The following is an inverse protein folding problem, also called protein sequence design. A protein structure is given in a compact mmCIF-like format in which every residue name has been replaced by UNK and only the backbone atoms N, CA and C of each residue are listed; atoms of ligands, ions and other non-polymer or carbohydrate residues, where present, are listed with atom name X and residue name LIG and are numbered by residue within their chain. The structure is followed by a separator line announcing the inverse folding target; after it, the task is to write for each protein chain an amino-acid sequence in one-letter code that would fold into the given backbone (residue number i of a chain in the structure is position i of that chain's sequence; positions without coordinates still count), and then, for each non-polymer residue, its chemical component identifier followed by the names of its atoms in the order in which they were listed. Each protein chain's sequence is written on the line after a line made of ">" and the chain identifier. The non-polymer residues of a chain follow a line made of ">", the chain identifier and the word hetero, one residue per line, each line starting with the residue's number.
data_IF_610502154662
#
_entry.id   IF_610502154662
#
_cell.length_a   1.000
_cell.length_b   1.000
_cell.length_c   1.000
_cell.angle_alpha   90.00
_cell.angle_beta   90.00
_cell.angle_gamma   90.00
#
_symmetry.space_group_name_H-M   'P 1'
#
loop_
_entity.id
_entity.type
_entity.pdbx_description
1 polymer ?
#
# COMPACT_ATOMS: atom_id res chain seq x y z
N UNK A 1 14.81 0.99 -33.77
CA UNK A 1 13.44 0.28 -33.20
C UNK A 1 13.29 -1.05 -33.94
N UNK A 2 13.29 -2.06 -33.61
CA UNK A 2 13.39 -3.42 -34.00
C UNK A 2 11.69 -3.81 -34.51
N UNK A 3 11.67 -3.98 -36.15
CA UNK A 3 10.76 -4.25 -36.89
C UNK A 3 10.37 -6.10 -36.01
N UNK A 4 8.93 -5.98 -35.71
CA UNK A 4 8.57 -7.63 -35.51
C UNK A 4 8.66 -7.81 -36.23
N UNK A 5 9.64 -8.99 -36.37
CA UNK A 5 9.96 -10.30 -37.30
C UNK A 5 8.91 -11.37 -36.83
N UNK A 6 8.37 -11.50 -38.18
CA UNK A 6 7.19 -12.50 -38.92
C UNK A 6 8.03 -14.08 -38.35
N UNK A 7 7.52 -14.46 -37.47
CA UNK A 7 8.12 -16.06 -36.87
C UNK A 7 8.46 -16.74 -38.42
N UNK A 8 9.25 -17.19 -38.18
CA UNK A 8 10.07 -18.21 -39.64
C UNK A 8 8.61 -19.03 -40.01
N UNK A 9 8.81 -19.47 -41.40
CA UNK A 9 7.73 -20.42 -41.84
C UNK A 9 7.89 -21.85 -41.05
N UNK A 10 9.20 -22.19 -40.78
CA UNK A 10 9.40 -23.66 -40.44
C UNK A 10 8.60 -23.97 -39.15
N UNK A 11 7.60 -23.26 -37.87
CA UNK A 11 7.42 -23.10 -37.32
C UNK A 11 6.20 -23.19 -37.13
N UNK A 12 5.13 -23.07 -38.55
CA UNK A 12 3.62 -22.56 -38.79
C UNK A 12 3.29 -24.23 -38.66
N UNK A 13 2.30 -24.18 -37.86
CA UNK A 13 1.57 -26.02 -38.44
C UNK A 13 0.86 -25.48 -39.36
N UNK A 14 0.90 -26.52 -40.56
CA UNK A 14 0.50 -26.39 -41.87
C UNK A 14 -0.89 -26.84 -41.58
N UNK A 15 -2.14 -26.16 -41.47
CA UNK A 15 -2.81 -26.30 -41.32
C UNK A 15 -3.34 -26.28 -43.08
N UNK A 16 -4.11 -26.96 -43.74
CA UNK A 16 -4.34 -26.98 -45.40
C UNK A 16 -5.77 -25.66 -45.56
N UNK A 17 -5.08 -24.81 -45.68
CA UNK A 17 -5.71 -23.32 -45.77
C UNK A 17 -6.58 -23.34 -46.75
N UNK A 18 -7.57 -24.13 -47.19
CA UNK A 18 -8.77 -23.76 -48.19
C UNK A 18 -7.77 -22.75 -49.35
N UNK A 19 -7.06 -22.60 -50.52
CA UNK A 19 -6.65 -21.67 -51.09
C UNK A 19 -7.55 -20.46 -51.66
N UNK A 20 -9.06 -20.40 -51.52
CA UNK A 20 -10.07 -19.84 -52.05
C UNK A 20 -10.20 -18.79 -51.14
N UNK A 21 -10.04 -18.42 -50.18
CA UNK A 21 -10.03 -17.82 -49.00
C UNK A 21 -8.79 -17.02 -48.11
N UNK A 22 -8.59 -15.85 -49.15
CA UNK A 22 -6.96 -15.36 -49.30
C UNK A 22 -7.71 -13.66 -48.72
N UNK A 23 -7.03 -13.77 -47.81
CA UNK A 23 -7.16 -11.71 -47.40
C UNK A 23 -6.67 -10.89 -48.06
N UNK A 24 -7.71 -10.35 -48.28
CA UNK A 24 -7.05 -8.60 -49.74
C UNK A 24 -6.13 -8.02 -49.19
N UNK A 25 -5.48 -7.87 -49.86
CA UNK A 25 -4.02 -7.30 -49.35
C UNK A 25 -4.63 -5.69 -49.65
N UNK A 26 -5.85 -4.96 -50.64
CA UNK A 26 -6.12 -3.78 -50.98
C UNK A 26 -7.48 -3.70 -50.90
N UNK A 27 -8.11 -2.18 -50.84
CA UNK A 27 -9.69 -1.99 -50.97
C UNK A 27 -9.95 -2.96 -52.31
N UNK A 28 -9.53 -2.88 -53.52
CA UNK A 28 -10.18 -3.04 -54.98
C UNK A 28 -9.96 -4.31 -55.21
N UNK A 29 -9.35 -5.28 -54.25
CA UNK A 29 -9.32 -6.87 -53.86
C UNK A 29 -11.00 -6.93 -53.24
N UNK A 30 -10.89 -6.58 -52.40
CA UNK A 30 -12.02 -6.42 -51.05
C UNK A 30 -13.24 -6.33 -51.80
N UNK A 31 -13.67 -5.14 -52.43
CA UNK A 31 -14.64 -4.39 -52.79
C UNK A 31 -15.71 -5.76 -53.77
N UNK A 32 -15.24 -6.69 -54.47
CA UNK A 32 -15.27 -7.51 -55.33
C UNK A 32 -15.86 -8.77 -54.84
N UNK A 33 -15.50 -8.85 -53.12
CA UNK A 33 -16.30 -9.67 -52.42
C UNK A 33 -17.50 -9.30 -51.43
N UNK A 34 -19.09 -9.76 -51.59
CA UNK A 34 -19.95 -9.46 -50.42
C UNK A 34 -19.65 -9.08 -49.20
N UNK A 35 -18.96 -10.39 -48.29
CA UNK A 35 -18.47 -10.20 -47.63
C UNK A 35 -17.66 -9.06 -46.78
N UNK A 36 -17.09 -8.72 -47.29
CA UNK A 36 -15.77 -7.52 -46.96
C UNK A 36 -16.57 -6.21 -47.44
N UNK A 37 -17.46 -6.33 -48.06
CA UNK A 37 -18.64 -4.92 -48.33
C UNK A 37 -19.53 -4.74 -47.42
N UNK A 38 -19.88 -5.63 -46.29
CA UNK A 38 -20.61 -5.63 -45.42
C UNK A 38 -19.88 -5.40 -44.03
N UNK A 39 -18.86 -5.87 -44.02
CA UNK A 39 -17.63 -5.64 -43.23
C UNK A 39 -17.16 -4.38 -42.71
N UNK A 40 -17.39 -4.18 -44.00
CA UNK A 40 -16.58 -2.05 -44.17
C UNK A 40 -17.39 -1.46 -43.88
N UNK A 41 -18.91 -1.92 -44.68
CA UNK A 41 -19.35 -0.86 -44.21
C UNK A 41 -20.23 -0.85 -42.84
N UNK A 42 -20.27 -1.95 -41.77
CA UNK A 42 -20.29 -1.91 -40.62
C UNK A 42 -19.95 -0.97 -39.87
N UNK A 43 -17.91 -1.43 -39.93
CA UNK A 43 -17.10 -0.66 -39.46
C UNK A 43 -17.35 0.95 -39.45
N UNK A 44 -17.63 1.37 -40.69
CA UNK A 44 -17.96 2.23 -41.10
C UNK A 44 -19.16 3.69 -40.20
N UNK A 45 -20.09 2.98 -40.32
CA UNK A 45 -21.44 2.99 -39.59
C UNK A 45 -20.68 3.23 -38.09
N UNK A 46 -19.97 2.23 -37.56
CA UNK A 46 -20.06 1.97 -36.21
C UNK A 46 -18.46 3.57 -35.78
N UNK A 47 -18.00 3.92 -36.88
CA UNK A 47 -17.44 5.29 -36.74
C UNK A 47 -18.01 6.58 -36.65
N UNK A 48 -18.94 6.64 -38.24
CA UNK A 48 -20.28 7.57 -37.83
C UNK A 48 -20.93 7.69 -36.55
N UNK A 49 -21.07 6.73 -35.97
CA UNK A 49 -21.93 7.02 -34.62
C UNK A 49 -21.51 7.49 -33.40
N UNK A 50 -20.10 7.20 -33.28
CA UNK A 50 -18.93 6.97 -32.16
C UNK A 50 -18.30 8.60 -32.57
N UNK A 51 -19.18 9.10 -33.80
CA UNK A 51 -18.91 10.74 -33.72
C UNK A 51 -16.88 10.93 -34.09
N UNK A 52 -16.51 10.21 -35.11
CA UNK A 52 -15.45 9.92 -34.83
C UNK A 52 -15.20 11.13 -35.92
N UNK A 53 -15.34 11.29 -36.73
CA UNK A 53 -14.49 12.47 -37.62
C UNK A 53 -16.11 13.70 -37.87
N UNK A 54 -15.96 14.97 -38.63
CA UNK A 54 -16.45 15.72 -39.20
C UNK A 54 -15.95 15.74 -40.78
N UNK A 55 -16.76 15.95 -41.76
CA UNK A 55 -16.33 16.75 -42.97
C UNK A 55 -16.43 18.01 -42.75
N UNK A 56 -15.34 18.56 -43.75
CA UNK A 56 -14.52 20.05 -43.69
C UNK A 56 -14.36 20.03 -45.20
N UNK A 57 -14.47 21.68 -45.65
CA UNK A 57 -14.31 22.14 -47.08
C UNK A 57 -12.56 21.51 -47.35
N UNK A 58 -11.53 21.50 -48.39
CA UNK A 58 -10.08 21.18 -48.27
C UNK A 58 -10.09 22.25 -48.29
N UNK A 59 -8.90 22.18 -47.69
CA UNK A 59 -7.65 23.56 -47.84
C UNK A 59 -6.26 23.64 -47.32
N UNK A 60 -5.60 24.35 -49.45
CA UNK A 60 -4.26 23.83 -49.20
C UNK A 60 -3.80 23.54 -48.28
N UNK A 61 -3.55 24.60 -47.10
CA UNK A 61 -2.60 24.56 -45.95
C UNK A 61 -2.68 23.21 -45.14
N UNK A 62 -3.83 22.19 -45.45
CA UNK A 62 -4.21 21.44 -44.74
C UNK A 62 -3.45 20.19 -44.75
N UNK A 63 -2.61 19.33 -43.87
CA UNK A 63 -1.90 18.49 -43.76
C UNK A 63 -3.19 16.65 -43.92
N UNK A 64 -3.53 16.71 -45.19
CA UNK A 64 -4.50 15.73 -45.71
C UNK A 64 -3.37 14.29 -45.62
N UNK A 65 -3.76 13.31 -44.88
CA UNK A 65 -3.05 12.09 -44.63
C UNK A 65 -3.91 11.11 -45.51
N UNK A 66 -3.03 9.83 -45.87
CA UNK A 66 -3.56 8.65 -46.47
C UNK A 66 -4.50 7.91 -45.49
N UNK A 67 -5.81 7.03 -45.69
CA UNK A 67 -5.78 6.06 -44.92
C UNK A 67 -6.15 4.42 -46.04
N UNK A 68 -5.89 3.89 -45.09
CA UNK A 68 -6.04 2.37 -46.09
C UNK A 68 -7.09 1.43 -45.21
N UNK A 69 -7.57 0.66 -45.74
CA UNK A 69 -8.27 -1.02 -44.80
C UNK A 69 -7.64 -1.98 -45.03
N UNK A 70 -7.59 -2.57 -43.36
CA UNK A 70 -7.03 -3.60 -43.25
C UNK A 70 -8.18 -4.82 -42.93
N UNK A 71 -7.39 -5.90 -43.43
CA UNK A 71 -8.85 -6.56 -43.84
C UNK A 71 -8.33 -8.31 -42.98
N UNK A 72 -9.05 -8.51 -42.15
CA UNK A 72 -8.17 -9.55 -41.19
C UNK A 72 -9.50 -10.87 -40.80
N UNK A 73 -9.22 -12.36 -41.65
CA UNK A 73 -10.19 -12.96 -41.38
C UNK A 73 -10.43 -13.75 -39.86
N UNK A 74 -11.48 -13.86 -38.94
CA UNK A 74 -11.48 -14.18 -37.68
C UNK A 74 -12.34 -16.14 -37.72
N UNK A 75 -11.13 -16.79 -37.76
CA UNK A 75 -11.47 -18.40 -37.37
C UNK A 75 -12.05 -18.59 -35.98
N UNK A 76 -12.97 -19.68 -36.14
CA UNK A 76 -13.24 -20.27 -34.95
C UNK A 76 -11.85 -21.57 -34.61
N UNK A 77 -11.97 -22.16 -33.64
CA UNK A 77 -11.14 -23.33 -33.14
C UNK A 77 -10.80 -24.51 -34.40
N UNK A 78 -12.55 -24.76 -34.76
CA UNK A 78 -12.43 -25.59 -35.87
C UNK A 78 -11.66 -24.83 -37.24
N UNK A 79 -11.52 -24.00 -37.82
CA UNK A 79 -10.66 -23.09 -38.71
C UNK A 79 -11.98 -23.01 -39.59
N UNK A 80 -13.10 -22.67 -39.23
CA UNK A 80 -14.20 -21.95 -39.72
C UNK A 80 -14.38 -20.36 -39.21
N UNK A 81 -15.11 -19.89 -40.34
CA UNK A 81 -15.05 -18.76 -40.76
C UNK A 81 -16.06 -18.05 -39.88
N UNK A 82 -15.44 -17.43 -38.18
CA UNK A 82 -16.34 -17.11 -37.57
C UNK A 82 -16.71 -15.72 -38.30
N UNK A 83 -15.88 -14.49 -38.57
CA UNK A 83 -16.46 -13.45 -39.53
C UNK A 83 -15.35 -12.85 -39.88
N UNK A 84 -15.38 -11.71 -40.46
CA UNK A 84 -14.79 -10.84 -41.83
C UNK A 84 -14.31 -9.39 -40.95
N UNK A 85 -13.54 -8.72 -40.73
CA UNK A 85 -12.84 -8.16 -40.27
C UNK A 85 -12.17 -7.20 -40.73
N UNK A 86 -12.89 -5.70 -40.86
CA UNK A 86 -12.30 -4.59 -42.16
C UNK A 86 -11.98 -3.58 -41.35
N UNK A 87 -10.99 -3.15 -40.93
CA UNK A 87 -10.78 -1.86 -39.94
C UNK A 87 -9.68 -0.98 -41.20
N UNK A 88 -10.62 0.41 -40.49
CA UNK A 88 -9.82 1.69 -41.32
C UNK A 88 -8.81 2.09 -40.12
N UNK A 89 -7.41 2.38 -41.27
CA UNK A 89 -6.73 2.78 -40.16
C UNK A 89 -6.00 4.09 -41.41
N UNK A 90 -5.06 5.22 -40.25
CA UNK A 90 -4.86 6.41 -40.92
C UNK A 90 -3.85 6.44 -40.99
N UNK A 91 -2.87 7.21 -41.31
CA UNK A 91 -0.75 7.26 -40.79
C UNK A 91 -0.95 8.70 -40.43
N UNK A 92 -0.82 9.35 -39.46
CA UNK A 92 -0.53 10.27 -38.93
C UNK A 92 -1.45 11.27 -38.95
N UNK A 93 -1.89 12.56 -38.46
CA UNK A 93 -2.41 13.36 -37.44
C UNK A 93 -3.25 14.34 -38.48
N UNK A 94 -4.54 14.48 -37.66
CA UNK A 94 -5.51 15.72 -38.20
C UNK A 94 -6.56 15.80 -39.13
N UNK A 95 -6.22 15.85 -40.88
CA UNK A 95 -7.23 15.54 -42.06
C UNK A 95 -6.77 14.21 -42.48
N UNK A 96 -7.32 13.52 -42.66
CA UNK A 96 -7.74 12.13 -43.81
C UNK A 96 -8.31 12.34 -44.50
N UNK A 97 -8.32 11.91 -45.95
CA UNK A 97 -8.94 11.91 -46.85
C UNK A 97 -10.25 11.03 -46.98
N UNK A 98 -11.33 10.82 -47.83
CA UNK A 98 -12.35 10.23 -47.70
C UNK A 98 -12.10 8.76 -47.97
N UNK A 99 -12.67 8.06 -46.73
CA UNK A 99 -12.22 6.29 -47.46
C UNK A 99 -12.97 5.96 -48.52
N UNK A 100 -12.02 4.72 -49.32
CA UNK A 100 -12.67 4.40 -50.56
C UNK A 100 -13.72 3.31 -50.83
N UNK A 101 -14.76 4.15 -51.49
CA UNK A 101 -16.00 3.62 -51.67
C UNK A 101 -16.94 4.14 -50.77
N UNK A 102 -16.90 5.00 -49.80
CA UNK A 102 -17.30 6.05 -48.76
C UNK A 102 -17.33 7.30 -48.95
N UNK A 103 -16.87 7.60 -50.35
CA UNK A 103 -17.15 9.51 -50.48
C UNK A 103 -18.31 10.10 -50.77
N UNK A 104 -18.43 11.03 -50.07
CA UNK A 104 -19.69 11.83 -50.11
C UNK A 104 -20.20 12.62 -50.97
N UNK A 105 -21.44 12.04 -51.74
CA UNK A 105 -21.45 12.41 -53.59
C UNK A 105 -21.71 14.01 -53.55
N UNK A 106 -22.44 14.34 -51.94
CA UNK A 106 -22.62 16.00 -52.64
C UNK A 106 -21.05 16.59 -52.46
N UNK A 107 -20.31 16.13 -51.65
CA UNK A 107 -18.86 16.85 -51.42
C UNK A 107 -17.85 16.10 -51.34
N UNK A 108 -17.37 15.59 -52.53
CA UNK A 108 -16.39 14.75 -52.89
C UNK A 108 -14.70 15.37 -52.92
N UNK A 109 -14.92 16.34 -52.73
CA UNK A 109 -13.25 16.99 -52.65
C UNK A 109 -13.53 17.30 -50.87
N UNK A 110 -14.14 17.30 -49.89
CA UNK A 110 -14.22 17.62 -48.27
C UNK A 110 -13.67 16.17 -47.86
N UNK A 111 -12.82 16.44 -47.09
CA UNK A 111 -12.12 15.84 -46.04
C UNK A 111 -12.00 15.50 -44.89
N UNK A 112 -11.85 14.76 -44.40
CA UNK A 112 -12.62 14.20 -42.68
C UNK A 112 -11.56 14.65 -41.77
N UNK A 113 -12.24 15.47 -40.68
CA UNK A 113 -11.20 15.74 -39.83
C UNK A 113 -11.17 14.82 -38.49
N UNK A 114 -10.49 14.52 -37.79
CA UNK A 114 -10.62 13.46 -36.67
C UNK A 114 -10.79 14.32 -35.42
N UNK A 115 -12.10 13.75 -35.39
CA UNK A 115 -12.28 14.17 -33.67
C UNK A 115 -12.00 13.12 -32.65
N UNK A 116 -11.89 12.07 -32.97
CA UNK A 116 -11.28 10.92 -32.14
C UNK A 116 -9.97 9.95 -32.31
N UNK A 117 -9.07 9.14 -31.80
CA UNK A 117 -8.20 8.76 -32.69
C UNK A 117 -8.76 7.25 -33.20
N UNK A 118 -8.29 7.00 -34.66
CA UNK A 118 -7.99 5.52 -35.04
C UNK A 118 -6.92 4.95 -34.69
N UNK A 119 -7.53 3.47 -34.53
CA UNK A 119 -6.73 2.30 -34.74
C UNK A 119 -4.81 2.52 -35.00
N UNK A 120 -4.16 2.25 -34.90
CA UNK A 120 -2.89 2.92 -35.84
C UNK A 120 -1.61 4.06 -35.65
N UNK A 121 -2.70 5.08 -35.02
CA UNK A 121 -2.03 6.44 -35.04
C UNK A 121 -0.87 6.36 -33.38
N UNK A 122 0.35 6.73 -33.91
CA UNK A 122 1.11 6.70 -32.86
C UNK A 122 0.81 7.79 -31.85
N UNK A 123 -0.05 8.78 -31.91
CA UNK A 123 -0.51 9.30 -30.81
C UNK A 123 -1.18 8.90 -30.18
N UNK A 124 -2.40 7.94 -30.18
CA UNK A 124 -2.93 6.95 -29.09
C UNK A 124 -2.52 6.27 -28.03
N UNK A 125 -1.07 5.85 -28.07
CA UNK A 125 -0.24 5.16 -27.37
C UNK A 125 0.67 6.28 -26.78
N UNK A 126 0.79 7.13 -26.78
CA UNK A 126 1.09 8.91 -26.46
C UNK A 126 0.42 9.10 -25.27
N UNK A 127 -0.68 9.45 -25.50
CA UNK A 127 -2.01 10.23 -25.23
C UNK A 127 -2.10 8.94 -23.78
N UNK A 128 -2.54 7.55 -24.24
CA UNK A 128 -2.56 6.76 -23.25
C UNK A 128 -1.23 6.39 -22.09
N UNK A 129 -0.02 6.78 -22.74
CA UNK A 129 1.13 6.78 -21.69
C UNK A 129 0.89 8.00 -21.06
N UNK A 130 0.78 8.68 -21.34
CA UNK A 130 0.70 10.86 -20.76
C UNK A 130 -0.38 10.53 -19.83
N UNK A 131 -1.14 9.93 -20.01
CA UNK A 131 -2.59 9.99 -18.84
C UNK A 131 -2.15 8.94 -17.66
N UNK A 132 -1.15 7.75 -18.08
CA UNK A 132 -0.72 6.41 -17.48
C UNK A 132 -0.26 6.99 -16.24
N UNK A 133 1.20 8.01 -16.73
CA UNK A 133 2.13 8.74 -16.37
C UNK A 133 1.43 9.89 -15.19
N UNK A 134 0.70 10.51 -16.05
CA UNK A 134 0.12 12.01 -14.81
C UNK A 134 -0.30 10.87 -13.57
N UNK A 135 -1.80 9.88 -13.86
CA UNK A 135 -2.30 9.02 -13.15
C UNK A 135 -0.86 8.77 -11.41
N UNK A 136 0.52 7.68 -12.30
CA UNK A 136 1.42 7.62 -11.09
C UNK A 136 2.12 8.95 -10.44
N UNK A 137 2.05 10.30 -11.21
CA UNK A 137 2.35 11.04 -10.50
C UNK A 137 1.99 11.91 -9.36
N UNK A 138 0.36 11.67 -9.71
CA UNK A 138 -0.55 12.05 -8.85
C UNK A 138 -0.32 10.86 -7.19
N UNK A 139 -0.19 9.61 -7.51
CA UNK A 139 0.12 8.94 -6.88
C UNK A 139 1.28 8.84 -6.22
N UNK A 140 1.97 9.67 -5.89
CA UNK A 140 3.30 9.76 -5.39
C UNK A 140 4.62 9.01 -6.10
N UNK A 141 4.39 8.85 -7.71
CA UNK A 141 5.52 7.71 -8.20
C UNK A 141 6.39 9.33 -8.60
N UNK A 142 7.49 8.74 -8.75
CA UNK A 142 8.58 9.47 -9.49
C UNK A 142 9.21 8.85 -10.66
N UNK A 143 9.59 9.47 -12.20
CA UNK A 143 9.71 8.78 -13.21
C UNK A 143 11.63 8.59 -13.21
N UNK A 144 11.74 7.45 -12.87
CA UNK A 144 13.30 7.05 -13.50
C UNK A 144 13.81 8.03 -14.06
N UNK A 145 15.12 8.67 -13.46
CA UNK A 145 16.00 9.79 -14.30
C UNK A 145 16.71 8.57 -15.30
N UNK A 146 16.64 7.35 -14.99
CA UNK A 146 17.93 6.29 -15.80
C UNK A 146 17.19 5.64 -16.79
N UNK A 147 16.04 5.23 -16.66
CA UNK A 147 15.01 4.51 -17.52
C UNK A 147 13.84 5.47 -17.94
N UNK A 148 13.51 5.46 -19.02
CA UNK A 148 12.04 5.86 -19.32
C UNK A 148 10.83 4.95 -19.12
N UNK A 149 9.70 5.08 -18.58
CA UNK A 149 8.68 4.05 -18.29
C UNK A 149 8.40 3.46 -17.11
N UNK A 150 9.59 4.00 -16.48
CA UNK A 150 9.89 3.03 -15.12
C UNK A 150 9.77 4.19 -14.35
N UNK A 151 8.14 4.07 -13.29
CA UNK A 151 8.22 4.77 -12.24
C UNK A 151 8.18 4.29 -10.63
N UNK A 152 9.18 5.10 -9.55
CA UNK A 152 9.55 4.70 -8.36
C UNK A 152 8.90 5.14 -7.28
N UNK A 153 8.23 4.97 -6.30
CA UNK A 153 7.70 5.00 -5.15
C UNK A 153 9.40 4.98 -4.35
N UNK A 154 9.55 6.12 -3.99
CA UNK A 154 10.73 6.21 -2.57
C UNK A 154 10.16 5.64 -1.35
N UNK A 155 10.56 5.19 -0.76
CA UNK A 155 9.93 4.67 0.46
C UNK A 155 10.66 6.01 1.30
N UNK A 156 9.45 6.57 2.32
CA UNK A 156 10.03 7.44 3.22
C UNK A 156 9.63 8.73 2.67
N UNK A 157 8.71 8.78 2.10
CA UNK A 157 8.05 10.54 1.05
C UNK A 157 7.74 11.11 2.94
N UNK A 158 8.34 11.60 3.16
CA UNK A 158 8.00 12.55 4.30
C UNK A 158 7.17 13.71 4.08
N UNK A 159 5.77 14.00 4.96
CA UNK A 159 4.67 14.13 4.81
C UNK A 159 5.30 15.55 5.80
N UNK A 160 4.54 16.60 5.15
CA UNK A 160 4.92 18.38 5.25
C UNK A 160 3.31 19.45 5.39
N UNK A 161 3.68 19.88 6.32
CA UNK A 161 2.55 20.95 6.49
C UNK A 161 2.27 21.48 4.98
N UNK A 162 3.19 22.17 4.36
CA UNK A 162 3.07 22.94 3.69
C UNK A 162 2.74 22.02 2.13
N UNK A 163 3.04 20.96 2.57
CA UNK A 163 3.14 20.17 0.86
C UNK A 163 1.44 20.00 0.65
N UNK A 164 1.15 20.47 -0.22
CA UNK A 164 -0.14 19.78 -1.19
C UNK A 164 -1.03 20.83 -1.04
N UNK A 165 -2.31 20.98 -2.00
CA UNK A 165 -3.38 22.14 -1.86
C UNK A 165 -4.16 21.35 -0.09
N UNK A 166 -4.74 22.38 0.52
CA UNK A 166 -5.24 22.74 1.48
C UNK A 166 -6.71 21.29 1.05
N UNK A 167 -7.63 21.26 1.44
CA UNK A 167 -8.86 20.32 1.03
C UNK A 167 -9.78 21.26 1.51
N UNK A 168 -10.94 21.56 0.92
CA UNK A 168 -11.99 21.92 0.59
C UNK A 168 -12.80 21.76 2.13
N UNK A 169 -12.95 20.61 2.18
CA UNK A 169 -14.42 19.98 3.58
C UNK A 169 -12.97 19.11 4.23
N UNK A 170 -12.21 19.32 5.53
CA UNK A 170 -11.57 18.57 5.95
C UNK A 170 -12.61 17.12 6.82
N UNK A 171 -14.06 17.18 7.27
CA UNK A 171 -14.60 16.44 7.77
C UNK A 171 -14.10 15.11 7.42
N UNK A 172 -14.43 14.63 6.33
CA UNK A 172 -14.11 13.00 5.85
C UNK A 172 -12.86 12.72 6.37
N UNK A 173 -11.63 13.93 6.13
CA UNK A 173 -10.33 13.57 6.76
C UNK A 173 -10.55 12.62 8.09
N UNK A 174 -10.97 13.93 8.73
CA UNK A 174 -11.32 13.58 10.44
C UNK A 174 -11.74 12.56 10.57
N UNK A 175 -13.02 11.94 10.29
CA UNK A 175 -13.77 11.01 10.33
C UNK A 175 -12.57 9.62 10.20
N UNK A 176 -12.22 9.39 9.28
CA UNK A 176 -11.38 8.14 8.54
C UNK A 176 -10.14 8.20 9.33
N UNK A 177 -9.57 9.30 9.74
CA UNK A 177 -8.18 9.32 10.27
C UNK A 177 -8.67 9.00 11.81
N UNK A 178 -9.63 9.43 12.73
CA UNK A 178 -10.06 8.86 14.10
C UNK A 178 -10.64 7.53 14.12
N UNK A 179 -11.04 7.20 12.97
CA UNK A 179 -11.06 5.41 13.01
C UNK A 179 -9.75 4.73 12.45
N UNK A 180 -9.17 5.11 11.80
CA UNK A 180 -7.58 4.39 11.38
C UNK A 180 -6.75 4.62 13.09
N UNK A 181 -7.51 5.85 13.78
CA UNK A 181 -6.11 5.67 14.84
C UNK A 181 -6.86 4.63 16.22
N UNK A 182 -8.32 4.11 15.71
CA UNK A 182 -8.80 3.38 16.91
C UNK A 182 -8.15 1.86 16.66
N UNK A 183 -8.02 1.64 15.02
CA UNK A 183 -7.54 0.34 14.53
C UNK A 183 -6.42 0.29 14.85
N UNK A 184 -5.67 0.84 15.59
CA UNK A 184 -4.32 0.94 15.79
C UNK A 184 -3.84 -0.15 17.10
N UNK A 185 -4.85 -0.07 17.86
CA UNK A 185 -5.22 -0.84 19.18
C UNK A 185 -5.05 -2.01 18.74
N UNK A 186 -5.46 -3.13 17.31
CA UNK A 186 -5.43 -3.90 16.58
C UNK A 186 -4.57 -4.21 15.94
N UNK A 187 -3.56 -3.35 14.92
CA UNK A 187 -3.35 -3.30 14.58
C UNK A 187 -2.05 -2.26 14.36
N UNK A 188 -0.59 -2.88 15.05
CA UNK A 188 0.54 -2.48 15.37
C UNK A 188 0.74 -1.88 13.93
N UNK A 189 1.37 -2.63 12.95
CA UNK A 189 1.81 -2.40 12.03
C UNK A 189 1.86 -0.88 11.26
N UNK A 190 0.06 -0.55 11.59
CA UNK A 190 -0.17 0.33 11.26
C UNK A 190 0.10 1.95 11.93
N UNK A 191 0.83 1.93 13.29
CA UNK A 191 0.67 2.60 14.19
C UNK A 191 1.87 4.04 13.50
N UNK A 192 2.38 4.04 13.05
CA UNK A 192 3.63 4.64 12.29
C UNK A 192 2.71 6.26 11.24
N UNK A 193 2.07 5.40 10.19
CA UNK A 193 1.42 5.65 9.28
C UNK A 193 0.31 6.38 9.67
N UNK A 194 -0.14 6.25 10.77
CA UNK A 194 -1.59 6.64 11.33
C UNK A 194 -1.25 8.03 12.44
N UNK A 195 0.22 7.63 12.82
CA UNK A 195 0.46 8.88 14.09
C UNK A 195 0.84 10.33 12.41
N UNK A 196 1.32 9.77 12.22
CA UNK A 196 1.98 10.41 10.70
C UNK A 196 0.60 11.30 10.01
N UNK A 197 -0.44 10.63 9.51
CA UNK A 197 -1.49 11.25 9.44
C UNK A 197 -2.32 12.52 10.50
N UNK A 198 -2.44 11.84 11.94
CA UNK A 198 -2.97 12.80 12.48
C UNK A 198 -2.64 13.75 12.89
N UNK A 199 -0.93 13.91 12.78
CA UNK A 199 -0.26 15.29 12.83
C UNK A 199 -1.25 16.37 12.15
N UNK A 200 -1.77 15.96 11.11
CA UNK A 200 -2.63 17.05 10.19
C UNK A 200 -3.98 17.17 10.08
N UNK A 201 -4.71 16.62 11.62
CA UNK A 201 -5.99 16.98 11.78
C UNK A 201 -6.54 18.25 11.52
N UNK A 202 -5.88 19.15 11.64
CA UNK A 202 -6.38 21.01 11.95
C UNK A 202 -6.78 21.70 10.37
N UNK A 203 -5.74 21.12 9.65
CA UNK A 203 -5.77 21.35 8.15
C UNK A 203 -4.78 20.30 7.42
N UNK A 204 -5.80 19.71 6.79
CA UNK A 204 -4.97 18.60 5.78
C UNK A 204 -4.93 18.75 4.23
N UNK A 205 -3.91 18.68 3.58
CA UNK A 205 -3.92 18.73 2.35
C UNK A 205 -4.38 17.71 1.75
N UNK A 206 -4.07 17.89 0.17
CA UNK A 206 -4.20 16.67 -0.95
C UNK A 206 -3.38 15.84 -0.87
N UNK A 207 -2.16 15.54 -0.41
CA UNK A 207 -1.17 15.00 -0.27
C UNK A 207 -1.62 14.09 0.99
N UNK A 208 -1.66 14.86 2.39
CA UNK A 208 -2.13 13.96 3.48
C UNK A 208 -3.27 12.95 3.15
N UNK A 209 -4.23 13.47 2.03
CA UNK A 209 -5.56 12.52 1.56
C UNK A 209 -5.42 11.79 1.03
N UNK A 210 -3.88 11.11 0.09
CA UNK A 210 -3.35 10.68 -0.43
C UNK A 210 -2.70 9.62 0.69
N UNK A 211 -2.16 9.54 1.40
CA UNK A 211 -1.26 8.83 2.71
C UNK A 211 -2.52 7.99 2.99
N UNK A 212 -4.02 9.21 3.34
CA UNK A 212 -4.57 8.03 4.05
C UNK A 212 -5.47 6.96 3.12
N UNK A 213 -5.79 7.20 1.85
CA UNK A 213 -6.19 6.40 0.67
C UNK A 213 -5.15 5.26 0.81
N UNK A 214 -3.70 5.67 0.53
CA UNK A 214 -2.87 4.54 0.82
C UNK A 214 -2.98 3.48 1.77
N UNK A 215 -2.74 4.03 3.43
CA UNK A 215 -3.45 2.92 4.48
C UNK A 215 -4.59 2.14 4.68
N UNK A 216 -5.47 3.08 3.38
CA UNK A 216 -6.99 2.38 3.50
C UNK A 216 -6.83 1.31 2.32
N UNK A 217 -6.13 1.31 1.27
CA UNK A 217 -5.37 0.38 0.43
C UNK A 217 -4.84 -1.13 0.87
N UNK A 218 -4.03 -0.92 1.71
CA UNK A 218 -2.96 -1.69 2.59
C UNK A 218 -4.49 -2.36 3.39
N UNK A 219 -5.00 -1.59 3.96
CA UNK A 219 -6.01 -2.55 5.00
C UNK A 219 -7.12 -3.33 4.00
N UNK A 220 -7.40 -2.83 2.81
CA UNK A 220 -8.40 -3.13 2.35
C UNK A 220 -7.58 -5.05 1.59
N UNK A 221 -6.31 -4.85 1.51
CA UNK A 221 -5.26 -5.53 1.15
C UNK A 221 -5.18 -7.04 2.68
N UNK A 222 -5.42 -6.74 3.92
CA UNK A 222 -4.78 -7.15 4.76
C UNK A 222 -5.66 -7.12 5.79
N UNK A 223 -7.37 -7.36 5.48
CA UNK A 223 -8.26 -7.41 6.42
C UNK A 223 -8.33 -8.52 7.41
N UNK A 224 -8.10 -9.11 6.81
CA UNK A 224 -7.85 -10.72 7.75
C UNK A 224 -6.69 -10.88 8.38
N UNK A 225 -5.81 -9.85 8.36
CA UNK A 225 -4.42 -9.87 9.44
C UNK A 225 -5.08 -9.63 10.71
N UNK A 226 -3.73 -10.22 11.71
CA UNK A 226 -4.50 -9.99 12.84
C UNK A 226 -3.45 -10.44 14.35
N UNK A 227 -3.09 -10.09 15.45
CA UNK A 227 -2.74 -10.19 15.88
C UNK A 227 -2.74 -12.00 16.95
N UNK A 228 -1.67 -12.37 16.72
CA UNK A 228 -1.39 -14.43 17.16
C UNK A 228 -1.07 -14.40 18.23
N UNK A 229 -2.09 -14.86 19.53
CA UNK A 229 -1.07 -15.13 20.80
C UNK A 229 -0.71 -16.81 20.74
N UNK A 230 0.09 -16.82 21.22
CA UNK A 230 0.63 -18.19 21.45
C UNK A 230 0.48 -18.35 23.23
N UNK A 231 0.81 -19.71 23.97
CA UNK A 231 0.82 -19.62 25.26
C UNK A 231 2.46 -19.57 25.21
N UNK A 232 3.46 -18.84 26.13
CA UNK A 232 4.90 -18.80 26.16
C UNK A 232 5.41 -18.51 26.84
N UNK A 233 6.54 -18.65 27.59
CA UNK A 233 7.38 -18.62 29.25
C UNK A 233 7.10 -17.20 29.11
N UNK A 234 6.87 -16.91 31.09
CA UNK A 234 6.23 -15.62 31.33
C UNK A 234 7.65 -14.52 31.57
N UNK A 235 7.89 -13.92 30.54
CA UNK A 235 9.37 -13.12 30.28
C UNK A 235 8.74 -11.63 30.00
N UNK A 236 9.45 -10.62 30.14
CA UNK A 236 8.87 -9.29 29.55
C UNK A 236 10.46 -8.83 28.64
N UNK A 237 10.25 -9.02 27.49
CA UNK A 237 11.18 -8.19 26.48
C UNK A 237 10.73 -6.77 25.79
N UNK A 238 11.40 -5.45 25.57
CA UNK A 238 10.39 -4.89 25.21
C UNK A 238 11.99 -4.03 24.31
N UNK A 239 11.31 -3.20 23.54
CA UNK A 239 12.35 -2.80 22.40
C UNK A 239 12.24 -1.63 22.46
N UNK A 240 13.45 -0.50 22.12
CA UNK A 240 12.89 1.21 21.76
C UNK A 240 13.81 1.46 20.82
N UNK A 241 13.13 2.82 19.78
CA UNK A 241 14.12 2.69 18.94
C UNK A 241 13.24 4.48 18.81
N UNK A 242 14.51 5.36 18.44
CA UNK A 242 13.80 6.96 18.15
C UNK A 242 14.42 7.26 16.60
N UNK A 243 13.70 8.00 15.67
CA UNK A 243 14.00 8.33 14.23
C UNK A 243 14.21 9.84 14.74
N UNK A 244 15.28 10.03 14.64
CA UNK A 244 16.63 11.56 15.00
C UNK A 244 15.37 12.67 13.83
N UNK A 245 15.53 13.74 14.67
CA UNK A 245 14.40 14.87 13.63
C UNK A 245 13.70 13.90 12.33
N UNK A 246 13.47 13.17 12.66
CA UNK A 246 12.33 12.76 11.65
C UNK A 246 11.29 13.14 10.76
N UNK A 247 11.04 14.25 11.48
CA UNK A 247 9.76 15.67 11.13
C UNK A 247 10.63 16.71 10.07
N UNK A 248 9.78 16.80 8.84
CA UNK A 248 10.71 17.60 8.30
C UNK A 248 10.76 19.11 8.63
N UNK A 249 9.32 19.51 9.10
CA UNK A 249 9.09 20.80 9.65
C UNK A 249 9.20 21.09 10.87
N UNK A 250 8.84 20.54 11.74
CA UNK A 250 9.45 20.88 13.31
C UNK A 250 10.78 20.41 13.99
N UNK A 251 11.18 19.30 12.91
CA UNK A 251 12.67 18.40 13.66
C UNK A 251 12.63 17.86 14.86
N UNK A 252 11.03 17.40 15.40
CA UNK A 252 11.22 16.53 16.00
C UNK A 252 11.55 15.28 15.44
N UNK A 253 12.07 14.45 16.70
CA UNK A 253 12.41 12.75 16.25
C UNK A 253 10.79 12.39 16.85
N UNK A 254 10.57 11.10 16.21
CA UNK A 254 9.42 10.40 16.22
C UNK A 254 9.96 9.05 17.21
N UNK A 255 9.56 8.72 18.43
CA UNK A 255 9.58 7.73 19.12
C UNK A 255 8.87 6.74 19.06
N UNK A 256 9.54 5.51 19.22
CA UNK A 256 8.68 3.80 19.13
C UNK A 256 9.18 3.04 20.40
N UNK A 257 8.34 2.43 20.84
CA UNK A 257 8.07 0.94 21.72
C UNK A 257 7.60 0.01 21.09
N UNK A 258 7.74 -1.89 21.08
CA UNK A 258 6.95 -2.44 21.87
C UNK A 258 7.75 -3.78 22.74
N UNK A 259 6.56 -4.01 23.81
CA UNK A 259 7.06 -4.57 24.48
C UNK A 259 6.12 -6.11 24.20
N UNK A 260 7.23 -7.30 24.54
CA UNK A 260 6.38 -8.37 24.03
C UNK A 260 6.35 -9.19 25.39
N UNK A 261 5.68 -10.22 25.87
CA UNK A 261 5.19 -11.03 26.98
C UNK A 261 5.14 -11.99 26.41
N UNK A 262 6.39 -13.07 27.12
CA UNK A 262 7.13 -14.05 25.95
C UNK A 262 7.85 -13.75 24.45
N UNK A 263 6.75 -14.19 23.73
CA UNK A 263 7.04 -13.70 22.37
C UNK A 263 5.71 -13.08 21.90
N UNK A 264 4.30 -12.55 22.26
CA UNK A 264 3.38 -11.98 21.76
C UNK A 264 3.37 -10.53 22.07
N UNK A 265 3.05 -9.92 21.23
CA UNK A 265 3.25 -8.47 21.72
C UNK A 265 1.86 -8.26 22.55
N UNK A 266 2.64 -7.22 23.45
CA UNK A 266 1.00 -6.64 24.25
C UNK A 266 0.86 -5.30 24.38
N UNK A 267 1.78 -4.38 24.08
CA UNK A 267 1.91 -3.24 24.35
C UNK A 267 3.05 -2.07 23.18
N UNK A 268 2.45 -1.51 22.58
CA UNK A 268 3.14 -0.85 21.67
C UNK A 268 2.96 0.63 21.46
N UNK A 269 4.03 1.42 20.60
CA UNK A 269 3.93 3.07 20.62
C UNK A 269 4.40 3.79 19.47
N UNK A 270 4.11 4.75 18.89
CA UNK A 270 4.24 4.74 18.00
C UNK A 270 4.08 7.03 17.57
N UNK A 271 5.17 7.54 18.62
CA UNK A 271 4.71 9.17 19.09
C UNK A 271 5.90 9.94 18.68
N UNK A 272 5.17 11.16 18.13
CA UNK A 272 6.34 12.25 18.05
C UNK A 272 6.64 12.91 19.53
N UNK A 273 8.11 12.95 19.81
CA UNK A 273 8.80 13.75 20.73
C UNK A 273 8.23 14.84 21.08
N UNK A 274 7.91 15.10 22.07
CA UNK A 274 7.34 16.84 22.70
C UNK A 274 8.79 17.56 22.46
N UNK A 275 9.65 17.01 22.78
CA UNK A 275 10.80 18.23 23.32
C UNK A 275 11.84 17.64 21.63
N UNK A 276 12.54 19.10 20.81
CA UNK A 276 13.19 18.95 20.01
C UNK A 276 14.68 17.84 20.75
N UNK A 277 15.06 17.28 20.12
CA UNK A 277 16.38 16.57 20.37
C UNK A 277 17.99 17.46 19.80
N UNK A 278 18.79 17.58 20.21
CA UNK A 278 20.09 18.06 19.53
C UNK A 278 21.11 16.92 19.27
N UNK A 279 21.05 15.96 19.56
CA UNK A 279 21.24 14.76 19.13
C UNK A 279 20.60 13.22 19.17
N UNK A 280 20.79 12.49 18.19
CA UNK A 280 20.25 11.27 18.21
C UNK A 280 20.29 10.64 19.27
N UNK A 281 21.56 10.09 20.14
CA UNK A 281 22.07 9.85 21.76
C UNK A 281 20.26 10.62 22.65
N UNK A 282 20.34 11.66 22.47
CA UNK A 282 19.40 12.33 23.13
C UNK A 282 17.81 11.84 22.61
N UNK A 283 17.75 11.61 21.62
CA UNK A 283 16.37 11.37 21.30
C UNK A 283 16.22 9.71 21.53
N UNK A 284 16.97 9.01 21.48
CA UNK A 284 16.67 7.34 21.52
C UNK A 284 17.05 7.42 22.91
N UNK A 285 17.77 7.79 23.73
CA UNK A 285 17.69 7.61 25.49
C UNK A 285 16.45 8.23 26.03
N UNK A 286 15.46 9.53 25.78
CA UNK A 286 14.59 9.71 25.83
C UNK A 286 13.26 8.38 25.57
N UNK A 287 13.40 8.03 24.23
CA UNK A 287 12.28 6.72 24.25
C UNK A 287 12.95 5.48 24.67
N UNK A 288 14.14 5.37 25.55
CA UNK A 288 14.59 4.50 26.31
C UNK A 288 13.64 4.42 27.80
N UNK A 289 13.96 5.87 28.68
CA UNK A 289 13.00 6.28 29.43
C UNK A 289 11.28 6.19 29.19
N UNK A 290 11.35 6.38 28.51
CA UNK A 290 9.67 6.06 28.15
C UNK A 290 9.46 4.89 27.89
N UNK A 291 10.22 3.80 27.60
CA UNK A 291 10.27 2.38 27.46
C UNK A 291 9.86 2.09 28.98
N UNK A 292 11.29 2.39 29.19
CA UNK A 292 11.86 1.89 30.77
C UNK A 292 10.35 2.19 31.85
N UNK A 293 9.65 3.14 31.46
CA UNK A 293 8.09 3.58 32.45
C UNK A 293 7.05 3.03 32.32
N UNK A 294 6.62 2.38 30.80
CA UNK A 294 6.04 1.44 30.14
C UNK A 294 5.94 0.11 30.74
N UNK A 295 7.46 -0.33 30.84
CA UNK A 295 8.12 -1.51 31.65
C UNK A 295 8.05 -1.65 33.17
N UNK A 296 8.16 -0.84 33.57
CA UNK A 296 7.95 -0.18 35.28
C UNK A 296 6.27 -0.54 35.59
N UNK A 297 5.40 -0.10 34.75
CA UNK A 297 4.03 0.08 34.86
C UNK A 297 3.51 -1.41 34.29
N UNK A 298 4.02 -2.04 33.54
CA UNK A 298 3.58 -3.69 33.29
C UNK A 298 3.69 -4.38 34.32
N UNK A 299 5.48 -4.42 35.26
CA UNK A 299 5.82 -5.00 35.86
C UNK A 299 4.71 -4.81 37.19
N UNK A 300 4.34 -3.23 37.72
CA UNK A 300 3.34 -3.49 38.83
C UNK A 300 2.19 -4.27 38.82
N UNK A 301 1.58 -4.18 37.27
CA UNK A 301 0.31 -4.57 36.97
C UNK A 301 0.08 -6.01 36.77
N UNK A 302 1.12 -6.59 36.70
CA UNK A 302 1.41 -8.42 36.84
C UNK A 302 1.53 -8.59 38.30
N UNK A 303 2.35 -8.21 38.82
CA UNK A 303 2.85 -7.68 40.48
C UNK A 303 1.02 -8.08 40.88
N UNK A 304 0.43 -7.20 40.46
CA UNK A 304 -1.23 -7.15 41.43
C UNK A 304 -1.86 -8.19 40.47
N UNK A 305 -1.76 -8.61 39.44
CA UNK A 305 -2.44 -9.77 39.13
C UNK A 305 -1.67 -11.25 39.56
N UNK A 306 -1.24 -11.18 40.81
CA UNK A 306 0.00 -12.03 40.98
C UNK A 306 0.84 -13.29 40.10
N UNK A 307 0.80 -12.18 39.24
CA UNK A 307 1.86 -13.07 38.49
C UNK A 307 3.95 -12.25 38.52
N UNK A 308 5.07 -13.23 38.94
CA UNK A 308 5.45 -12.63 38.86
C UNK A 308 6.59 -13.25 37.90
N UNK A 309 7.53 -11.92 37.47
CA UNK A 309 8.27 -12.03 36.45
C UNK A 309 9.32 -11.87 36.50
N UNK A 310 10.87 -12.49 35.77
CA UNK A 310 12.21 -12.16 35.66
C UNK A 310 12.07 -10.50 35.67
N UNK A 311 13.31 -10.48 35.75
CA UNK A 311 13.38 -8.82 35.50
C UNK A 311 13.80 -8.22 33.73
N UNK A 312 12.68 -7.71 33.13
CA UNK A 312 12.69 -7.30 32.22
C UNK A 312 13.98 -6.69 31.25
N UNK A 313 13.87 -7.30 30.13
CA UNK A 313 15.54 -6.72 29.10
C UNK A 313 14.53 -5.70 27.75
N UNK A 314 14.89 -4.33 28.05
CA UNK A 314 14.91 -3.44 27.08
C UNK A 314 16.15 -3.64 26.10
N UNK A 315 16.16 -3.52 24.73
CA UNK A 315 16.23 -3.95 23.41
C UNK A 315 17.20 -2.76 22.93
N UNK A 316 17.91 -1.61 22.57
CA UNK A 316 18.21 -0.57 21.54
C UNK A 316 19.82 -0.78 21.06
N UNK A 317 19.54 0.01 19.61
CA UNK A 317 20.77 -0.43 18.80
C UNK A 317 22.03 0.65 19.04
N UNK A 318 21.22 1.73 19.96
CA UNK A 318 22.27 2.92 19.86
C UNK A 318 23.39 2.80 21.32
N UNK A 319 24.56 2.15 21.38
CA UNK A 319 25.60 2.09 22.24
C UNK A 319 25.73 3.25 22.87
N UNK A 320 25.90 4.87 22.83
CA UNK A 320 25.87 5.30 23.52
C UNK A 320 24.78 5.79 24.77
N UNK A 321 23.63 5.29 24.26
CA UNK A 321 22.31 5.52 24.86
C UNK A 321 22.48 3.93 26.63
N UNK A 322 22.93 2.74 25.65
CA UNK A 322 23.72 1.82 26.74
C UNK A 322 24.62 2.14 27.71
N UNK A 323 25.68 2.62 27.07
CA UNK A 323 27.18 3.45 27.95
C UNK A 323 26.17 4.35 28.97
N UNK A 324 25.18 5.25 28.68
CA UNK A 324 25.05 6.19 29.36
C UNK A 324 23.71 5.67 30.72
N UNK A 325 22.85 4.81 30.59
CA UNK A 325 22.47 3.84 31.44
C UNK A 325 23.30 3.06 32.42
N UNK A 326 24.38 2.58 32.21
CA UNK A 326 25.45 1.17 32.75
C UNK A 326 26.50 2.50 33.57
N UNK A 327 27.24 3.50 33.42
CA UNK A 327 28.16 3.96 33.36
C UNK A 327 27.80 5.56 34.62
N UNK A 328 28.07 5.57 35.77
CA UNK A 328 28.30 6.13 36.94
C UNK A 328 28.34 7.50 36.29
N UNK A 329 29.28 8.27 35.86
CA UNK A 329 30.28 9.28 35.38
C UNK A 329 28.95 10.32 34.49
N UNK A 330 28.64 11.48 35.11
CA UNK A 330 28.07 12.41 34.00
C UNK A 330 29.08 13.50 33.30
N UNK A 331 28.75 13.45 31.84
CA UNK A 331 29.00 14.75 31.46
C UNK A 331 28.21 15.79 31.38
N UNK A 332 28.97 16.46 31.05
CA UNK A 332 28.06 18.38 31.00
C UNK A 332 26.91 18.53 30.41
N UNK A 333 27.23 17.56 29.30
CA UNK A 333 26.34 18.16 28.37
C UNK A 333 24.63 17.39 28.35
N UNK A 334 23.93 17.18 29.20
CA UNK A 334 22.93 16.37 29.06
C UNK A 334 21.66 16.94 30.68
N UNK A 335 22.12 18.37 30.83
CA UNK A 335 21.20 18.73 31.76
C UNK A 335 19.72 18.36 31.84
N UNK A 336 19.19 19.07 30.05
CA UNK A 336 17.80 18.90 29.31
C UNK A 336 17.49 17.12 29.72
N UNK A 337 18.19 16.05 29.82
CA UNK A 337 17.79 15.08 29.92
C UNK A 337 17.80 14.46 31.62
N UNK A 338 18.06 15.34 32.60
CA UNK A 338 18.77 14.90 34.06
C UNK A 338 18.02 13.88 34.54
N UNK A 339 16.39 13.88 34.02
CA UNK A 339 15.68 13.26 35.11
C UNK A 339 16.03 11.46 34.44
N UNK A 340 15.31 11.45 33.02
CA UNK A 340 15.42 10.07 32.63
C UNK A 340 16.43 9.53 32.45
N UNK A 341 17.93 10.71 32.72
CA UNK A 341 18.85 10.04 33.18
C UNK A 341 19.12 9.14 34.77
N UNK A 342 18.45 9.67 35.29
CA UNK A 342 18.66 9.08 36.74
C UNK A 342 17.78 7.98 36.89
N UNK A 343 16.26 8.14 36.13
CA UNK A 343 15.21 7.60 36.19
C UNK A 343 15.74 5.96 35.83
N UNK A 344 16.32 5.66 34.58
CA UNK A 344 16.83 4.81 33.84
C UNK A 344 17.93 4.13 35.20
N UNK A 345 18.71 5.00 35.23
CA UNK A 345 19.72 4.23 36.02
C UNK A 345 19.83 3.69 36.99
N UNK A 346 18.65 4.22 38.01
CA UNK A 346 18.27 3.74 39.20
C UNK A 346 17.28 2.19 39.02
N UNK A 347 16.96 2.20 37.82
CA UNK A 347 16.24 0.59 37.57
C UNK A 347 17.22 0.12 36.85
N UNK A 348 18.04 0.01 36.23
CA UNK A 348 19.56 -0.39 36.51
C UNK A 348 20.30 -1.02 37.04
N UNK A 349 20.58 0.01 38.22
CA UNK A 349 21.17 -0.14 39.60
C UNK A 349 20.80 -1.13 40.13
N UNK A 350 19.30 -1.28 40.62
CA UNK A 350 18.64 -1.97 41.30
C UNK A 350 18.04 -2.94 40.64
N UNK A 351 18.73 -3.82 39.85
CA UNK A 351 18.72 -4.62 39.15
C UNK A 351 16.72 -5.30 38.48
N UNK A 352 16.11 -4.55 38.20
CA UNK A 352 14.86 -3.40 38.39
C UNK A 352 14.40 -3.69 36.49
N UNK A 353 15.65 -3.81 35.49
CA UNK A 353 15.58 -3.21 34.31
C UNK A 353 17.06 -3.95 33.50
N UNK A 354 17.14 -4.66 32.91
CA UNK A 354 18.54 -5.05 31.89
C UNK A 354 18.51 -4.21 30.89
N UNK A 355 19.24 -3.02 30.33
CA UNK A 355 19.66 -2.88 29.25
C UNK A 355 20.57 -3.16 27.81
N UNK A 356 19.91 -4.31 27.01
CA UNK A 356 20.90 -4.25 26.54
C UNK A 356 21.12 -4.40 24.83
N UNK A 357 22.62 -4.65 23.62
CA UNK A 357 22.83 -3.69 22.30
C UNK A 357 21.45 -4.75 21.58
N UNK A 358 21.11 -4.21 20.76
CA UNK A 358 20.58 -5.45 19.61
C UNK A 358 21.09 -4.37 17.95
N UNK A 359 21.14 -5.11 17.03
CA UNK A 359 21.63 -4.99 15.65
C UNK A 359 20.38 -4.09 15.15
N UNK A 360 20.75 -2.96 14.24
CA UNK A 360 19.40 -2.47 13.92
C UNK A 360 19.24 -3.45 13.03
N UNK A 361 19.28 -4.46 12.17
CA UNK A 361 18.85 -4.98 10.94
C UNK A 361 17.68 -6.08 12.18
N UNK A 362 17.71 -6.52 12.76
CA UNK A 362 16.83 -7.11 14.08
C UNK A 362 15.82 -6.18 14.71
N UNK A 363 15.93 -4.36 15.00
CA UNK A 363 15.34 -3.69 15.37
C UNK A 363 13.89 -3.15 14.70
N UNK A 364 12.94 -4.05 15.83
CA UNK A 364 11.66 -4.24 15.20
C UNK A 364 10.84 -2.88 15.64
N UNK A 365 11.72 -1.92 15.89
CA UNK A 365 10.51 -0.68 16.42
C UNK A 365 11.08 0.38 15.26
N UNK A 366 12.24 0.13 14.23
CA UNK A 366 11.74 0.49 12.86
C UNK A 366 10.60 0.66 12.16
N UNK A 367 9.64 -0.20 12.62
CA UNK A 367 8.14 -0.21 12.10
C UNK A 367 7.48 1.03 13.16
N UNK A 368 7.84 1.42 13.83
CA UNK A 368 6.87 2.62 14.37
C UNK A 368 7.52 4.05 14.05
N UNK A 369 8.63 3.45 14.16
CA UNK A 369 9.55 5.39 13.99
C UNK A 369 9.98 5.93 12.70
N UNK A 370 9.70 5.10 11.72
CA UNK A 370 10.33 5.20 10.03
C UNK A 370 9.40 4.58 9.31
N UNK A 371 8.99 4.92 7.50
CA UNK A 371 8.74 4.88 6.38
C UNK A 371 9.99 3.60 5.83
N UNK A 372 9.32 1.93 5.43
CA UNK A 372 10.18 1.56 5.46
C UNK A 372 9.43 1.30 4.26
N UNK A 373 11.12 0.30 3.64
CA UNK A 373 10.99 -0.28 1.80
C UNK A 373 9.54 -1.24 2.23
N UNK A 374 8.88 -2.16 1.05
CA UNK A 374 8.03 -2.95 0.99
C UNK A 374 8.61 -4.33 1.79
N UNK A 375 10.12 -4.87 1.57
CA UNK A 375 10.51 -6.08 1.47
C UNK A 375 10.91 -5.45 3.09
N UNK A 376 10.88 -4.56 3.55
CA UNK A 376 11.37 -4.48 5.09
C UNK A 376 10.54 -4.03 5.97
N UNK A 377 9.14 -3.59 5.81
CA UNK A 377 8.38 -3.59 6.30
C UNK A 377 7.43 -5.47 6.34
N UNK A 378 6.89 -5.87 5.54
CA UNK A 378 6.72 -7.10 5.88
C UNK A 378 7.40 -8.39 5.99
N UNK A 379 8.92 -8.05 6.43
CA UNK A 379 9.99 -8.75 7.03
C UNK A 379 9.71 -8.49 8.62
N UNK A 380 8.98 -7.31 9.21
CA UNK A 380 8.82 -6.93 10.68
C UNK A 380 7.89 -6.78 10.76
N UNK A 381 6.72 -6.93 10.62
CA UNK A 381 4.96 -7.10 10.45
C UNK A 381 5.33 -8.67 10.62
N UNK A 382 5.96 -9.48 10.21
CA UNK A 382 5.95 -10.86 10.52
C UNK A 382 6.69 -11.02 11.94
N UNK A 383 7.76 -10.18 12.55
CA UNK A 383 8.44 -10.34 13.54
C UNK A 383 7.21 -9.96 14.70
N UNK A 384 6.53 -9.29 14.33
CA UNK A 384 4.85 -8.82 15.34
C UNK A 384 4.00 -9.48 15.56
N UNK A 385 4.28 -10.82 14.78
CA UNK A 385 3.00 -12.01 14.62
C UNK A 385 1.60 -11.53 14.40
N UNK A 386 2.06 -10.48 13.44
CA UNK A 386 0.68 -10.00 12.67
C UNK A 386 0.40 -10.63 11.38
N UNK A 387 -0.56 -11.60 11.36
CA UNK A 387 -0.13 -12.60 10.55
C UNK A 387 -1.60 -13.04 9.84
N UNK A 388 -1.60 -13.01 8.47
CA UNK A 388 -3.20 -13.98 7.96
C UNK A 388 -3.71 -14.88 8.66
N UNK A 389 -4.75 -14.71 9.54
CA UNK A 389 -5.78 -15.67 10.49
C UNK A 389 -6.76 -15.79 9.52
N UNK A 390 -7.38 -17.51 9.76
CA UNK A 390 -8.54 -17.79 8.72
C UNK A 390 -9.55 -16.99 9.27
N UNK A 391 -10.35 -16.66 8.05
CA UNK A 391 -11.26 -16.14 8.65
C UNK A 391 -12.64 -16.92 9.09
N UNK A 392 -12.56 -16.59 10.34
CA UNK A 392 -13.54 -16.98 11.51
C UNK A 392 -13.85 -15.84 12.18
N UNK A 393 -14.65 -15.12 11.55
CA UNK A 393 -15.85 -14.39 12.29
C UNK A 393 -16.56 -15.05 12.77
N UNK A 394 -16.35 -16.57 13.77
CA UNK A 394 -16.47 -16.94 14.74
C UNK A 394 -16.37 -16.89 16.24
N UNK A 395 -16.35 -15.46 16.95
CA UNK A 395 -17.11 -15.24 17.91
C UNK A 395 -18.13 -16.64 18.11
N UNK A 396 -17.30 -17.95 18.60
CA UNK A 396 -18.60 -18.77 18.80
C UNK A 396 -19.05 -18.37 19.40
N UNK A 397 -20.45 -17.38 19.58
CA UNK A 397 -21.74 -17.38 20.78
C UNK A 397 -22.08 -18.73 20.76
N UNK A 398 -21.14 -19.79 21.65
CA UNK A 398 -21.87 -21.04 21.95
C UNK A 398 -22.63 -20.59 22.49
N UNK A 399 -24.13 -20.76 22.36
CA UNK A 399 -25.64 -20.98 23.01
C UNK A 399 -25.32 -21.53 24.73
N UNK A 400 -25.86 -20.81 25.32
CA UNK A 400 -25.68 -21.06 27.11
C UNK A 400 -25.83 -22.30 27.72
N UNK A 401 -26.23 -22.94 26.91
CA UNK A 401 -26.79 -24.56 27.00
C UNK A 401 -25.68 -25.90 27.22
N UNK A 402 -24.21 -25.35 27.17
CA UNK A 402 -23.26 -26.14 27.76
C UNK A 402 -22.63 -25.60 28.83
N UNK A 403 -22.25 -24.77 29.36
CA UNK A 403 -22.05 -24.49 30.57
C UNK A 403 -22.72 -24.96 31.75
N UNK A 404 -23.59 -25.75 31.83
CA UNK A 404 -23.97 -26.01 33.07
C UNK A 404 -23.73 -27.66 33.16
N UNK A 405 -22.76 -27.71 32.23
CA UNK A 405 -22.24 -29.73 32.54
C UNK A 405 -20.96 -30.00 32.28
N UNK A 406 -20.52 -28.83 33.12
CA UNK A 406 -18.74 -28.70 33.45
C UNK A 406 -18.59 -28.25 35.12
N UNK A 407 -19.56 -27.93 35.78
CA UNK A 407 -19.33 -27.51 37.33
C UNK A 407 -19.73 -28.11 38.06
N UNK A 408 -18.96 -29.43 38.23
CA UNK A 408 -18.72 -30.38 39.07
C UNK A 408 -17.67 -29.25 40.81
N UNK A 409 -19.08 -28.76 40.97
CA UNK A 409 -18.84 -28.09 42.59
C UNK A 409 -18.79 -29.09 43.57
N UNK A 410 -17.56 -29.05 43.87
CA UNK A 410 -17.53 -29.53 45.64
C UNK A 410 -17.87 -28.66 46.50
N UNK A 411 -19.67 -28.96 46.77
CA UNK A 411 -20.22 -28.09 47.65
C UNK A 411 -19.50 -28.83 49.51
N UNK A 412 -18.20 -27.99 50.03
CA UNK A 412 -18.20 -27.89 51.19
C UNK A 412 -19.42 -26.73 51.90
N UNK A 413 -20.29 -26.71 52.52
CA UNK A 413 -20.93 -26.24 53.72
C UNK A 413 -22.46 -27.08 53.74
N UNK A 414 -22.42 -28.13 54.61
CA UNK A 414 -23.54 -27.97 55.00
C UNK A 414 -23.64 -28.55 56.72
N UNK A 415 -23.23 -27.34 57.82
CA UNK A 415 -22.92 -27.66 58.79
C UNK A 415 -24.56 -26.96 59.65
N UNK A 416 -25.58 -28.16 60.02
CA UNK A 416 -26.68 -28.20 60.53
C UNK A 416 -26.59 -29.32 61.63
N UNK A 417 -26.40 -29.15 62.85
CA UNK A 417 -26.34 -29.67 64.43
C UNK A 417 -27.56 -30.44 63.99
N UNK A 418 -27.31 -32.08 64.16
CA UNK A 418 -28.43 -32.94 65.73
C UNK A 418 -27.77 -34.06 66.24
N UNK A 419 -27.71 -34.06 67.20
CA UNK A 419 -27.52 -34.86 68.54
C UNK A 419 -27.62 -36.80 67.95
N UNK A 420 -26.52 -37.61 68.53
CA UNK A 420 -27.42 -38.74 68.26
C UNK A 420 -25.91 -39.88 69.06
N UNK A 421 -25.71 -39.77 70.44
CA UNK A 421 -25.28 -40.73 71.00
C UNK A 421 -25.23 -42.35 70.87
N UNK A 422 -24.15 -42.98 70.83
CA UNK A 422 -23.83 -44.25 71.26
C UNK A 422 -22.40 -44.44 71.13
N UNK A 423 -21.77 -45.25 72.62
CA UNK A 423 -20.85 -45.68 72.71
C UNK A 423 -19.20 -45.44 72.09
#
# INVERSE_FOLDING_TARGET
>A
MRRTLKPSSQYALHLQVDSTNVEPSCFSKAIKRTEWRTAMATEFSALQRCGTWNLVPFQYHMNVLPNKWVFKIKRHSDGSIERYKARLVANEDVYMRQPAGFVDSQYPNHVRKLQRSLYGLKQAPRAWFKRFSDFLLQLGFQESRLQAYIYTMFSGQKLSLHGGEPLVDPSEYRQVVGALQYLTITRPDLSYAVNQVCQFMHSPTTLHWQAVKRILRYLKATYDHGLRYKPRKLELNAYSDANYAGDPDTRHSTGGFCVYFGSNLISWSSKKQKTVSRSSTEAEYRQLAYTAAELSWLRSLFRDLCVFLPTPTLWCDNVSSIALASNPVFHSRTKHLEVDYHYVREKVIRGELHVNYICSQDQVVDLFTKGLSSSRFKALVFKLLVLQGPLSLRVAVRPRSDVDKATGFLNLNDSSLSSGSFE
#
